data_IF_266307455953
#
_entry.id   IF_266307455953
#
_cell.length_a   1.000
_cell.length_b   1.000
_cell.length_c   1.000
_cell.angle_alpha   90.00
_cell.angle_beta   90.00
_cell.angle_gamma   90.00
#
_symmetry.space_group_name_H-M   'P 1'
#
loop_
_entity.id
_entity.type
_entity.pdbx_description
1 polymer ?
#
# COMPACT_ATOMS: atom_id res chain seq x y z
N UNK A 1 3.50 27.47 -86.42
CA UNK A 1 3.41 28.76 -87.36
C UNK A 1 4.66 29.60 -86.18
N UNK A 2 5.64 29.24 -86.38
CA UNK A 2 7.07 30.71 -86.74
C UNK A 2 6.69 32.03 -85.52
N UNK A 3 7.61 32.40 -85.21
CA UNK A 3 9.07 33.15 -85.32
C UNK A 3 9.38 33.65 -84.18
N UNK A 4 10.53 32.92 -83.49
CA UNK A 4 11.98 33.75 -83.52
C UNK A 4 11.95 35.48 -82.77
N UNK A 5 12.33 35.66 -82.34
CA UNK A 5 14.21 35.47 -82.04
C UNK A 5 15.11 36.29 -81.01
N UNK A 6 15.68 36.26 -80.32
CA UNK A 6 16.97 37.39 -79.98
C UNK A 6 16.95 38.52 -79.20
N UNK A 7 17.57 38.49 -78.29
CA UNK A 7 19.32 38.49 -77.94
C UNK A 7 19.32 40.08 -77.25
N UNK A 8 20.00 39.78 -76.25
CA UNK A 8 21.54 39.85 -75.99
C UNK A 8 21.39 41.13 -74.66
N UNK A 9 22.74 40.81 -74.18
CA UNK A 9 23.86 41.68 -73.76
C UNK A 9 23.55 42.53 -72.95
N UNK A 10 23.70 42.82 -71.51
CA UNK A 10 25.45 43.48 -71.40
C UNK A 10 25.37 43.60 -69.79
N UNK A 11 26.39 43.01 -69.10
CA UNK A 11 27.51 43.78 -68.39
C UNK A 11 26.58 45.11 -67.05
N UNK A 12 27.03 44.98 -65.93
CA UNK A 12 27.55 45.86 -65.07
C UNK A 12 27.83 45.52 -63.83
N UNK A 13 28.78 44.99 -63.36
CA UNK A 13 29.48 44.84 -61.63
C UNK A 13 28.93 45.78 -60.78
N UNK A 14 28.11 45.27 -59.94
CA UNK A 14 28.72 46.31 -58.45
C UNK A 14 28.68 45.50 -57.23
N UNK A 15 29.71 45.03 -56.64
CA UNK A 15 29.38 44.75 -55.12
C UNK A 15 29.18 45.69 -54.27
N UNK A 16 27.87 44.47 -53.51
CA UNK A 16 27.33 45.10 -52.31
C UNK A 16 27.38 43.87 -50.85
N UNK A 17 27.97 44.04 -50.32
CA UNK A 17 27.86 42.78 -48.69
C UNK A 17 26.89 42.98 -48.78
N UNK A 18 25.82 42.05 -48.39
CA UNK A 18 24.60 42.10 -47.17
C UNK A 18 24.70 40.66 -46.64
N UNK A 19 25.05 41.12 -45.44
CA UNK A 19 24.74 40.14 -44.28
C UNK A 19 23.28 39.09 -44.31
N UNK A 20 23.68 38.28 -44.50
CA UNK A 20 22.31 37.12 -43.95
C UNK A 20 22.58 36.62 -42.72
N UNK A 21 21.76 37.69 -41.79
CA UNK A 21 21.40 36.55 -40.61
C UNK A 21 20.54 35.62 -40.81
N UNK A 22 21.47 34.56 -40.40
CA UNK A 22 20.47 33.41 -39.87
C UNK A 22 19.96 32.96 -39.01
N UNK A 23 18.94 33.51 -38.92
CA UNK A 23 17.80 33.15 -37.49
C UNK A 23 17.65 32.02 -37.44
N UNK A 24 18.41 31.23 -36.36
CA UNK A 24 18.33 30.10 -36.17
C UNK A 24 17.36 29.90 -35.02
N UNK A 25 16.19 29.44 -35.84
CA UNK A 25 15.59 29.31 -34.61
C UNK A 25 15.07 27.81 -33.99
N UNK A 26 15.71 27.85 -32.86
CA UNK A 26 16.25 26.26 -31.84
C UNK A 26 14.71 26.05 -31.69
N UNK A 27 13.66 25.06 -32.17
CA UNK A 27 12.88 24.24 -31.59
C UNK A 27 13.46 23.76 -30.59
N UNK A 28 13.55 24.60 -29.03
CA UNK A 28 13.59 23.42 -27.78
C UNK A 28 12.27 22.87 -27.98
N UNK A 29 12.29 21.71 -28.27
CA UNK A 29 12.11 20.50 -28.06
C UNK A 29 12.11 19.83 -26.48
N UNK A 30 11.30 20.54 -25.73
CA UNK A 30 11.34 20.47 -24.32
C UNK A 30 10.48 18.46 -24.52
N UNK A 31 11.56 18.16 -24.65
CA UNK A 31 11.21 16.32 -23.78
C UNK A 31 10.63 16.27 -22.21
N UNK A 32 9.54 16.16 -22.14
CA UNK A 32 8.85 16.46 -20.80
C UNK A 32 8.94 14.72 -20.89
N UNK A 33 10.41 14.60 -19.62
CA UNK A 33 10.67 13.41 -19.00
C UNK A 33 9.33 13.16 -18.53
N UNK A 34 8.31 12.02 -18.80
CA UNK A 34 7.32 11.60 -18.52
C UNK A 34 7.51 11.01 -16.99
N UNK A 35 8.03 11.68 -16.15
CA UNK A 35 8.10 11.03 -14.54
C UNK A 35 7.24 10.60 -14.50
N UNK A 36 7.61 8.77 -14.88
CA UNK A 36 7.21 7.30 -14.08
C UNK A 36 6.60 8.10 -12.94
N UNK A 37 5.58 8.02 -12.63
CA UNK A 37 5.13 8.65 -11.19
C UNK A 37 5.85 7.69 -10.27
N UNK A 38 6.78 7.39 -9.50
CA UNK A 38 7.36 6.38 -8.48
C UNK A 38 5.81 6.51 -8.05
N UNK A 39 5.89 5.25 -7.12
CA UNK A 39 5.03 4.38 -6.46
C UNK A 39 5.75 4.89 -5.11
N UNK A 40 4.87 5.77 -4.23
CA UNK A 40 5.57 6.35 -3.00
C UNK A 40 6.42 5.47 -2.00
N UNK A 41 7.50 4.87 -2.50
CA UNK A 41 7.99 3.99 -1.35
C UNK A 41 7.21 2.66 -0.94
N UNK A 42 6.82 2.21 -1.40
CA UNK A 42 5.87 1.07 -1.54
C UNK A 42 7.04 -0.26 -2.24
N UNK A 43 7.41 -1.40 -1.20
CA UNK A 43 8.31 -1.86 -1.73
C UNK A 43 7.69 -3.13 -2.78
N UNK A 44 8.51 -3.85 -3.22
CA UNK A 44 8.26 -4.63 -4.08
C UNK A 44 6.97 -6.06 -3.51
N UNK A 45 6.24 -6.65 -4.02
CA UNK A 45 5.71 -7.80 -3.60
C UNK A 45 6.62 -8.81 -3.16
N UNK A 46 7.96 -8.74 -4.15
CA UNK A 46 8.60 -9.97 -4.16
C UNK A 46 10.12 -10.27 -3.74
N UNK A 47 10.15 -9.19 -3.05
CA UNK A 47 10.99 -8.31 -2.02
C UNK A 47 11.29 -9.34 -1.03
N UNK A 48 12.25 -9.18 0.30
CA UNK A 48 12.43 -9.80 1.85
C UNK A 48 12.96 -8.77 2.40
N UNK A 49 11.97 -7.70 2.35
CA UNK A 49 12.71 -6.62 3.68
C UNK A 49 13.09 -7.30 4.42
N UNK A 50 14.15 -6.80 5.77
CA UNK A 50 14.64 -7.01 6.82
C UNK A 50 14.88 -8.49 7.23
N UNK A 51 14.88 -9.39 5.75
CA UNK A 51 14.82 -10.82 5.64
C UNK A 51 13.83 -11.51 5.86
N UNK A 52 12.81 -11.15 5.73
CA UNK A 52 11.04 -11.45 5.95
C UNK A 52 10.40 -11.46 4.41
N UNK A 53 9.76 -12.53 3.94
CA UNK A 53 8.17 -12.27 2.57
C UNK A 53 7.40 -11.67 3.31
N UNK A 54 6.73 -10.59 2.49
CA UNK A 54 5.25 -10.51 2.57
C UNK A 54 4.60 -11.50 3.72
N UNK A 55 4.40 -12.72 3.36
CA UNK A 55 3.43 -13.80 3.88
C UNK A 55 4.21 -13.60 5.27
N UNK A 56 5.59 -13.70 5.67
CA UNK A 56 6.28 -13.80 6.92
C UNK A 56 5.99 -12.60 7.56
N UNK A 57 6.12 -11.33 7.10
CA UNK A 57 5.22 -10.24 7.50
C UNK A 57 3.76 -10.07 7.33
N UNK A 58 3.14 -10.39 6.89
CA UNK A 58 1.95 -10.81 7.29
C UNK A 58 1.31 -11.78 8.55
N UNK A 59 1.83 -12.88 9.09
CA UNK A 59 1.94 -13.58 10.32
C UNK A 59 2.65 -12.96 11.26
N UNK A 60 3.70 -11.65 11.66
CA UNK A 60 4.23 -10.95 12.17
C UNK A 60 3.18 -9.84 12.66
N UNK A 61 2.95 -9.01 11.51
CA UNK A 61 1.52 -8.52 11.83
C UNK A 61 0.53 -8.75 12.68
N UNK A 62 0.12 -10.09 12.45
CA UNK A 62 -0.99 -11.11 12.96
C UNK A 62 -0.77 -11.30 14.25
N UNK A 63 0.54 -11.60 14.51
CA UNK A 63 1.18 -11.63 15.71
C UNK A 63 1.01 -10.21 16.84
N UNK A 64 1.09 -9.30 16.26
CA UNK A 64 1.44 -7.86 16.94
C UNK A 64 -0.12 -7.93 17.15
N UNK A 65 -0.96 -7.97 16.29
CA UNK A 65 -2.29 -7.40 16.73
C UNK A 65 -3.02 -8.46 17.46
N UNK A 66 -3.02 -9.67 17.75
CA UNK A 66 -3.87 -10.90 18.49
C UNK A 66 -3.02 -10.80 19.71
N UNK A 67 -2.38 -9.91 20.41
CA UNK A 67 -1.45 -10.42 21.45
C UNK A 67 -1.79 -8.90 22.36
N UNK A 68 -2.65 -7.89 21.69
CA UNK A 68 -2.92 -6.56 22.15
C UNK A 68 -4.47 -6.75 22.68
N UNK A 69 -4.75 -5.85 24.01
CA UNK A 69 -5.77 -5.83 24.38
C UNK A 69 -7.12 -5.46 23.52
N UNK A 70 -8.33 -5.18 23.94
CA UNK A 70 -9.25 -4.77 23.01
C UNK A 70 -9.49 -3.58 23.84
N UNK A 71 -9.22 -2.73 24.22
CA UNK A 71 -9.21 -1.47 25.46
C UNK A 71 -7.82 -0.67 23.79
N UNK A 72 -8.48 -0.05 22.75
CA UNK A 72 -7.37 0.89 22.07
C UNK A 72 -6.94 -0.22 21.27
N UNK A 73 -7.69 -1.25 20.82
CA UNK A 73 -7.04 -2.32 19.80
C UNK A 73 -7.47 -1.40 18.16
N UNK A 74 -6.58 -1.48 17.37
CA UNK A 74 -6.59 -1.48 16.36
C UNK A 74 -7.42 -1.50 15.01
N UNK A 75 -8.63 -2.82 15.48
CA UNK A 75 -9.49 -3.45 14.77
C UNK A 75 -10.97 -2.66 15.45
N UNK A 76 -10.67 -2.07 16.34
CA UNK A 76 -11.73 -1.25 16.46
C UNK A 76 -11.89 0.41 16.85
N UNK A 77 -12.54 0.99 16.38
CA UNK A 77 -12.96 2.22 16.30
C UNK A 77 -13.31 3.00 17.72
N UNK A 78 -11.73 3.56 18.18
CA UNK A 78 -12.32 3.87 19.62
C UNK A 78 -11.41 5.32 19.66
N UNK A 79 -11.62 6.06 21.01
CA UNK A 79 -10.97 7.37 21.27
C UNK A 79 -9.57 7.15 21.94
N UNK A 80 -9.71 6.02 22.22
CA UNK A 80 -8.35 5.44 22.97
C UNK A 80 -7.46 4.36 22.60
N UNK A 81 -7.54 4.81 21.57
CA UNK A 81 -6.46 3.93 20.22
C UNK A 81 -5.15 4.41 20.05
N UNK A 82 -4.14 3.59 20.48
CA UNK A 82 -2.82 3.68 20.61
C UNK A 82 -2.16 2.84 19.43
N UNK A 83 -1.40 4.25 18.49
CA UNK A 83 -0.46 3.46 17.86
C UNK A 83 0.67 3.15 17.80
N UNK A 84 0.73 3.58 19.97
CA UNK A 84 2.01 3.09 19.75
C UNK A 84 2.06 1.28 20.22
N UNK A 85 0.98 1.13 20.76
CA UNK A 85 1.05 -0.20 21.61
C UNK A 85 1.37 -1.28 20.65
N UNK A 86 2.07 -2.21 21.25
CA UNK A 86 2.79 -3.38 20.81
C UNK A 86 3.77 -3.08 20.38
N UNK A 87 4.32 -1.74 19.48
CA UNK A 87 5.22 -1.05 18.44
C UNK A 87 6.72 -1.77 18.55
N UNK A 88 7.24 -2.38 18.09
CA UNK A 88 9.10 -3.08 17.91
C UNK A 88 9.53 -3.08 16.79
N UNK A 89 11.14 -2.91 17.00
CA UNK A 89 11.33 -3.49 15.61
C UNK A 89 11.73 -2.36 14.72
N UNK A 90 11.97 -2.50 13.64
CA UNK A 90 12.39 -2.06 12.86
C UNK A 90 11.21 -1.30 11.57
N UNK A 91 10.07 -2.38 11.91
CA UNK A 91 8.77 -2.38 10.91
C UNK A 91 7.33 -1.67 12.05
N UNK A 92 6.98 -0.32 11.58
CA UNK A 92 5.94 0.07 12.15
C UNK A 92 4.60 -0.27 11.77
N UNK A 93 3.61 -1.47 12.71
CA UNK A 93 2.72 -2.13 12.26
C UNK A 93 1.32 -0.96 11.95
N UNK A 94 0.27 -0.82 11.06
CA UNK A 94 -0.92 -0.77 11.21
C UNK A 94 -2.24 -1.16 10.68
N UNK A 95 -3.29 -1.34 11.78
CA UNK A 95 -4.44 -1.83 11.70
C UNK A 95 -5.73 -1.11 11.21
N UNK A 96 -6.88 -1.62 11.25
CA UNK A 96 -7.94 -0.53 10.72
C UNK A 96 -9.47 -1.39 11.16
N UNK A 97 -10.15 -0.40 11.94
CA UNK A 97 -11.43 -1.53 11.61
C UNK A 97 -12.19 -1.52 10.40
N UNK A 98 -13.43 -2.38 10.24
CA UNK A 98 -14.49 -2.48 8.84
C UNK A 98 -15.03 -1.65 9.14
N UNK A 99 -14.85 -0.66 9.55
CA UNK A 99 -16.00 0.89 9.28
C UNK A 99 -14.92 1.99 8.79
N UNK A 100 -15.44 2.83 7.94
CA UNK A 100 -14.84 4.10 7.37
C UNK A 100 -14.37 4.95 8.78
N UNK A 101 -12.89 5.39 8.50
CA UNK A 101 -12.10 5.83 10.09
C UNK A 101 -11.45 7.07 9.37
N UNK A 102 -10.98 7.66 10.32
CA UNK A 102 -9.67 8.25 10.61
C UNK A 102 -8.63 8.51 11.60
N UNK A 103 -7.60 8.17 10.96
CA UNK A 103 -6.54 8.34 12.00
C UNK A 103 -5.60 9.03 12.41
N UNK A 104 -4.96 9.58 13.65
CA UNK A 104 -3.30 10.03 13.58
C UNK A 104 -2.57 9.35 14.32
N UNK A 105 -1.55 9.51 13.92
CA UNK A 105 -0.37 8.52 13.97
C UNK A 105 1.03 9.24 14.03
N UNK A 106 1.43 8.98 14.73
CA UNK A 106 3.05 9.77 15.11
C UNK A 106 3.99 8.15 14.91
N UNK A 107 5.01 8.13 13.97
CA UNK A 107 5.82 7.08 13.62
C UNK A 107 6.85 8.08 13.75
N UNK A 108 8.11 7.07 14.74
CA UNK A 108 9.29 7.17 14.24
C UNK A 108 10.19 7.48 13.07
N UNK A 109 10.99 8.49 12.96
CA UNK A 109 11.93 8.44 11.63
C UNK A 109 12.83 7.36 11.27
N UNK A 110 12.81 6.52 10.29
CA UNK A 110 13.71 5.31 9.77
C UNK A 110 12.77 3.92 9.69
N UNK A 111 11.57 3.99 10.39
CA UNK A 111 10.48 3.21 10.64
C UNK A 111 9.71 2.51 8.86
N UNK A 112 10.14 1.58 8.76
CA UNK A 112 9.29 1.33 7.82
C UNK A 112 7.67 0.59 8.04
N UNK A 113 6.47 1.04 7.06
CA UNK A 113 5.41 0.71 7.75
C UNK A 113 4.38 -0.47 6.67
N UNK A 114 4.07 -1.02 7.56
CA UNK A 114 3.21 -2.78 7.32
C UNK A 114 1.64 -2.34 7.46
N UNK A 115 0.96 -2.88 6.50
CA UNK A 115 -0.65 -2.66 6.97
C UNK A 115 -1.47 -3.44 5.96
N UNK A 116 -2.28 -3.83 6.16
CA UNK A 116 -2.87 -4.47 5.32
C UNK A 116 -3.71 -3.75 4.32
N UNK A 117 -4.05 -3.69 3.33
CA UNK A 117 -5.60 -3.60 2.25
C UNK A 117 -6.87 -3.80 3.22
N UNK A 118 -6.60 -4.82 3.25
CA UNK A 118 -7.69 -5.73 3.59
C UNK A 118 -7.20 -7.52 3.54
N UNK A 119 -7.49 -8.13 4.60
CA UNK A 119 -7.10 -9.35 4.76
C UNK A 119 -8.28 -10.31 6.14
N UNK A 120 -7.87 -11.49 6.48
CA UNK A 120 -8.70 -12.55 6.71
C UNK A 120 -7.33 -13.35 7.80
N UNK A 121 -7.59 -13.84 8.72
CA UNK A 121 -7.13 -15.19 9.54
C UNK A 121 -7.96 -15.81 9.96
N UNK A 122 -7.81 -17.52 10.18
CA UNK A 122 -8.19 -18.51 10.31
C UNK A 122 -7.55 -18.54 11.39
N UNK A 123 -8.05 -18.96 13.29
CA UNK A 123 -7.01 -19.77 14.10
C UNK A 123 -7.72 -20.50 14.62
N UNK A 124 -7.61 -21.66 15.21
CA UNK A 124 -7.70 -22.72 16.21
C UNK A 124 -8.68 -22.27 17.46
N UNK A 125 -8.39 -21.05 17.90
CA UNK A 125 -8.57 -20.29 19.12
C UNK A 125 -10.93 -19.85 18.40
N UNK A 126 -10.77 -19.51 17.29
CA UNK A 126 -11.98 -18.77 16.74
C UNK A 126 -12.82 -19.96 16.39
N UNK A 127 -12.13 -21.40 16.61
CA UNK A 127 -12.84 -22.81 15.52
C UNK A 127 -13.03 -22.55 14.45
N UNK A 128 -11.93 -21.83 13.26
CA UNK A 128 -12.28 -21.74 12.05
C UNK A 128 -11.17 -22.49 11.24
N UNK A 129 -10.40 -23.54 12.23
CA UNK A 129 -9.74 -24.99 11.83
C UNK A 129 -8.63 -25.64 12.80
N UNK A 130 -8.71 -27.03 12.95
CA UNK A 130 -7.55 -27.42 13.73
C UNK A 130 -6.32 -27.82 12.93
N UNK A 131 -6.13 -27.83 12.15
CA UNK A 131 -4.86 -27.94 11.48
C UNK A 131 -4.35 -26.96 10.50
N UNK A 132 -3.23 -27.21 9.90
CA UNK A 132 -3.03 -25.76 9.65
C UNK A 132 -3.28 -26.05 8.10
N UNK A 133 -3.98 -27.21 7.55
CA UNK A 133 -4.57 -26.97 5.98
C UNK A 133 -6.14 -26.62 6.52
N UNK A 134 -6.53 -26.46 7.32
CA UNK A 134 -8.61 -26.17 7.53
C UNK A 134 -8.09 -24.70 7.69
N UNK A 135 -7.07 -24.34 8.39
CA UNK A 135 -6.60 -22.89 8.52
C UNK A 135 -6.46 -22.16 7.12
N UNK A 136 -5.70 -22.27 6.74
CA UNK A 136 -5.52 -21.87 5.37
C UNK A 136 -6.56 -21.77 4.30
N UNK A 137 -7.28 -22.81 4.16
CA UNK A 137 -8.14 -22.96 3.47
C UNK A 137 -9.66 -21.81 3.40
N UNK A 138 -9.52 -21.64 5.44
CA UNK A 138 -10.71 -20.67 5.54
C UNK A 138 -9.97 -19.10 5.14
N UNK A 139 -8.77 -19.31 5.15
CA UNK A 139 -7.76 -18.04 5.02
C UNK A 139 -7.70 -17.56 3.43
N UNK A 140 -7.96 -18.89 3.00
CA UNK A 140 -8.02 -18.47 1.75
C UNK A 140 -9.43 -18.18 0.92
N UNK A 141 -10.03 -19.09 1.36
CA UNK A 141 -11.50 -18.84 1.11
C UNK A 141 -12.18 -17.06 1.20
N UNK A 142 -12.10 -17.02 2.89
CA UNK A 142 -11.84 -15.50 3.06
C UNK A 142 -11.37 -14.33 1.85
N UNK A 143 -9.75 -14.75 1.38
CA UNK A 143 -9.61 -13.60 1.09
C UNK A 143 -9.72 -13.31 -0.49
N UNK A 144 -10.20 -14.53 -1.30
CA UNK A 144 -11.33 -14.57 -2.32
C UNK A 144 -12.25 -14.01 -2.47
N UNK A 145 -12.83 -12.87 -1.38
CA UNK A 145 -14.28 -12.70 -1.52
C UNK A 145 -13.48 -11.02 -1.29
N UNK A 146 -12.33 -10.95 -1.30
CA UNK A 146 -11.66 -9.57 -1.39
C UNK A 146 -11.94 -8.99 -2.89
N UNK A 147 -12.22 -7.43 -2.97
CA UNK A 147 -12.73 -6.86 -3.79
C UNK A 147 -12.05 -5.46 -4.15
N UNK A 148 -12.32 -4.27 -4.91
CA UNK A 148 -12.29 -2.77 -4.58
C UNK A 148 -11.06 -2.48 -4.34
N UNK A 149 -10.12 -3.12 -4.34
CA UNK A 149 -8.89 -2.73 -2.81
C UNK A 149 -8.16 -1.00 -3.64
N UNK A 150 -7.81 -0.46 -2.87
CA UNK A 150 -7.61 0.80 -3.38
C UNK A 150 -6.60 1.42 -1.91
N UNK A 151 -5.60 2.39 -2.82
CA UNK A 151 -4.04 2.74 -1.66
C UNK A 151 -3.51 4.41 -2.16
N UNK A 152 -3.26 5.44 -1.32
CA UNK A 152 -2.98 6.10 -2.08
C UNK A 152 -2.03 6.62 -0.64
N UNK A 153 -0.58 7.33 -1.48
CA UNK A 153 0.16 7.90 -0.50
C UNK A 153 -0.09 9.18 -0.63
N UNK A 154 -0.08 10.13 0.32
CA UNK A 154 -0.13 11.76 0.31
C UNK A 154 -0.87 12.05 -1.40
N UNK A 155 -1.42 11.42 -1.52
CA UNK A 155 -2.59 11.41 -2.63
C UNK A 155 -2.29 10.61 -4.10
N UNK A 156 -1.25 10.30 -3.84
CA UNK A 156 -0.33 9.18 -5.07
C UNK A 156 -0.81 7.78 -5.20
N UNK A 157 -2.00 7.29 -6.27
CA UNK A 157 -2.56 6.44 -6.27
C UNK A 157 -0.95 5.30 -6.35
N UNK A 158 -0.98 4.11 -5.05
CA UNK A 158 -0.51 2.90 -5.94
C UNK A 158 -1.53 1.95 -6.45
N UNK A 159 -0.25 1.04 -7.57
CA UNK A 159 -1.13 0.52 -8.63
C UNK A 159 -0.70 -0.76 -8.30
N UNK A 160 -1.46 -1.81 -9.49
CA UNK A 160 -1.46 -3.55 -9.14
C UNK A 160 -1.43 -3.69 -7.97
N UNK A 161 -2.49 -3.16 -7.05
CA UNK A 161 -2.64 -3.84 -5.89
C UNK A 161 -2.89 -5.63 -5.97
N UNK A 162 -3.42 -5.81 -6.89
CA UNK A 162 -3.59 -7.87 -6.75
C UNK A 162 -2.49 -8.34 -6.56
N UNK A 163 -0.98 -8.03 -7.18
CA UNK A 163 0.55 -8.78 -7.20
C UNK A 163 1.13 -8.54 -5.31
N UNK A 164 0.04 -7.86 -4.22
CA UNK A 164 0.56 -7.90 -3.23
C UNK A 164 -0.18 -9.03 -2.42
N UNK A 165 -1.41 -9.82 -3.01
CA UNK A 165 -1.87 -10.30 -2.28
C UNK A 165 -0.99 -12.13 -1.91
N UNK A 166 -0.65 -12.06 -0.87
CA UNK A 166 0.01 -13.55 0.30
C UNK A 166 -0.76 -14.02 1.43
N UNK A 167 -0.23 -15.39 1.19
CA UNK A 167 -0.76 -16.23 2.28
C UNK A 167 0.40 -16.24 3.44
N UNK A 168 0.29 -15.93 4.40
CA UNK A 168 1.39 -16.62 5.93
C UNK A 168 1.83 -17.88 5.85
N UNK A 169 2.98 -18.21 6.37
CA UNK A 169 3.03 -19.41 6.54
C UNK A 169 2.61 -19.83 8.24
N UNK A 170 2.10 -20.75 8.61
CA UNK A 170 1.23 -20.85 9.88
C UNK A 170 2.27 -20.67 10.99
N UNK A 171 1.62 -19.77 11.59
CA UNK A 171 1.85 -19.24 12.91
C UNK A 171 1.48 -19.15 14.35
N UNK A 172 2.27 -19.17 15.83
CA UNK A 172 1.19 -19.44 16.61
C UNK A 172 1.28 -18.13 17.26
N UNK A 173 0.29 -17.95 18.40
CA UNK A 173 0.35 -16.28 18.91
C UNK A 173 -0.58 -16.34 20.24
N UNK A 174 -0.25 -15.62 21.30
CA UNK A 174 -1.08 -16.30 22.09
C UNK A 174 -1.78 -14.76 22.71
N UNK A 175 -3.18 -15.09 22.69
CA UNK A 175 -4.21 -13.36 23.08
C UNK A 175 -4.25 -13.55 24.15
N UNK A 176 -4.62 -12.47 24.66
CA UNK A 176 -5.02 -12.05 26.01
C UNK A 176 -6.40 -12.75 26.87
N UNK A 177 -6.83 -12.51 27.60
CA UNK A 177 -8.74 -12.85 27.72
C UNK A 177 -8.57 -11.69 28.35
N UNK A 178 -10.13 -10.71 27.64
CA UNK A 178 -10.86 -11.25 26.39
C UNK A 178 -9.66 -10.67 25.29
N UNK A 179 -9.92 -11.29 24.41
CA UNK A 179 -9.25 -10.66 23.33
C UNK A 179 -9.94 -10.19 22.18
N UNK A 180 -9.59 -9.76 20.92
CA UNK A 180 -10.02 -9.07 19.86
C UNK A 180 -11.57 -10.02 19.10
N UNK A 181 -11.36 -11.08 19.41
CA UNK A 181 -11.97 -11.96 18.50
C UNK A 181 -12.81 -13.01 19.70
N UNK A 182 -13.14 -12.89 21.29
CA UNK A 182 -13.66 -13.82 21.96
C UNK A 182 -13.12 -13.41 23.53
N UNK A 183 -13.66 -13.82 24.24
CA UNK A 183 -14.17 -13.60 25.82
C UNK A 183 -12.85 -14.17 26.41
N UNK A 184 -12.43 -15.41 25.85
CA UNK A 184 -10.98 -16.03 26.31
C UNK A 184 -10.63 -16.70 25.47
N UNK A 185 -9.09 -15.76 25.64
CA UNK A 185 -8.05 -15.92 25.09
C UNK A 185 -6.56 -17.24 25.84
N UNK A 186 -5.88 -17.30 25.14
CA UNK A 186 -4.84 -18.31 25.06
C UNK A 186 -3.97 -18.66 23.97
N UNK A 187 -3.21 -19.86 24.07
CA UNK A 187 -2.15 -19.97 22.77
C UNK A 187 -2.89 -20.96 21.85
N UNK A 188 -3.03 -20.44 20.70
CA UNK A 188 -3.47 -20.72 19.26
C UNK A 188 -2.42 -20.80 18.16
N UNK A 189 -2.98 -21.22 17.29
CA UNK A 189 -2.28 -21.30 15.62
C UNK A 189 -2.97 -20.54 14.69
N UNK A 190 -2.66 -20.16 13.97
CA UNK A 190 -3.32 -19.32 12.71
C UNK A 190 -2.51 -19.59 11.48
N UNK A 191 -3.37 -19.16 10.30
CA UNK A 191 -3.29 -18.54 8.96
C UNK A 191 -3.59 -17.34 8.36
N UNK A 192 -2.99 -16.78 8.15
CA UNK A 192 -3.80 -15.68 7.23
C UNK A 192 -3.86 -15.35 5.37
N UNK A 193 -4.39 -14.70 5.25
CA UNK A 193 -4.59 -14.68 3.77
C UNK A 193 -4.84 -13.14 3.36
N UNK A 194 -4.45 -12.64 2.27
CA UNK A 194 -5.05 -11.12 1.91
C UNK A 194 -3.83 -10.52 1.19
N UNK A 195 -4.33 -9.16 0.86
CA UNK A 195 -3.13 -7.87 0.77
C UNK A 195 -2.51 -7.20 1.49
N UNK A 196 -1.28 -7.22 1.51
CA UNK A 196 -0.15 -5.98 2.20
C UNK A 196 0.55 -5.48 1.33
N UNK A 197 0.49 -4.18 2.11
CA UNK A 197 1.69 -3.40 1.50
C UNK A 197 2.91 -3.06 2.63
N UNK A 198 3.85 -2.59 2.40
CA UNK A 198 4.84 -2.41 3.29
C UNK A 198 5.81 -0.73 2.11
N UNK A 199 5.74 -0.06 3.55
CA UNK A 199 7.07 1.50 2.81
C UNK A 199 8.00 1.46 3.75
N UNK A 200 8.84 1.45 2.51
CA UNK A 200 10.25 2.16 2.96
C UNK A 200 9.90 3.49 3.84
N UNK A 201 10.52 3.39 4.79
CA UNK A 201 10.80 4.45 5.52
C UNK A 201 10.71 6.12 5.00
N UNK A 202 9.45 6.23 5.57
CA UNK A 202 8.54 7.73 5.22
C UNK A 202 9.80 8.67 5.54
N UNK A 203 9.94 9.93 4.76
CA UNK A 203 10.48 11.24 5.36
C UNK A 203 9.88 11.79 6.05
N UNK A 204 10.77 12.85 6.62
CA UNK A 204 9.61 13.36 8.14
C UNK A 204 9.32 14.38 7.62
N UNK A 205 8.24 14.68 8.14
CA UNK A 205 6.65 15.51 7.90
C UNK A 205 5.84 14.99 8.71
N UNK A 206 4.28 15.37 7.81
CA UNK A 206 3.30 15.12 7.67
C UNK A 206 3.16 14.29 6.45
N UNK A 207 2.19 12.63 6.49
CA UNK A 207 2.23 12.26 5.28
C UNK A 207 0.30 11.77 5.62
N UNK A 208 0.03 11.47 4.47
CA UNK A 208 -1.11 10.74 4.44
C UNK A 208 -1.54 9.48 3.47
N UNK A 209 -2.04 8.47 4.23
CA UNK A 209 -1.95 7.32 3.93
C UNK A 209 -3.43 6.94 3.84
N UNK A 210 -4.22 6.58 2.38
CA UNK A 210 -5.44 6.28 2.64
C UNK A 210 -5.89 5.13 1.83
N UNK A 211 -6.55 3.66 2.35
CA UNK A 211 -6.46 2.35 2.35
C UNK A 211 -7.29 1.54 2.40
N UNK A 212 -8.10 0.49 1.34
CA UNK A 212 -8.97 -0.30 1.85
C UNK A 212 -9.14 -0.91 0.92
N UNK A 213 -11.15 -2.19 0.61
CA UNK A 213 -11.39 -2.55 -0.06
C UNK A 213 -12.22 -3.16 0.66
N UNK A 214 -13.22 -4.49 0.49
CA UNK A 214 -14.72 -4.64 0.48
C UNK A 214 -14.93 -6.36 0.35
N UNK A 215 -15.05 -7.14 1.46
CA UNK A 215 -15.65 -8.55 1.56
C UNK A 215 -16.97 -8.36 0.80
N UNK A 216 -17.39 -9.22 0.10
CA UNK A 216 -18.83 -9.69 -0.51
C UNK A 216 -18.78 -11.13 -0.47
N UNK A 217 -19.70 -11.66 0.28
CA UNK A 217 -20.00 -12.98 0.60
C UNK A 217 -21.78 -13.03 0.59
N UNK A 218 -21.80 -14.02 -0.68
CA UNK A 218 -23.32 -13.79 -0.74
C UNK A 218 -23.88 -15.43 -0.90
N UNK A 219 -24.92 -16.20 -0.08
CA UNK A 219 -25.52 -17.45 -0.23
C UNK A 219 -25.95 -17.67 -1.73
N UNK A 220 -26.24 -16.45 -2.35
CA UNK A 220 -27.11 -16.33 -4.20
C UNK A 220 -26.00 -16.98 -5.15
N UNK A 221 -24.77 -16.67 -4.58
CA UNK A 221 -23.20 -16.97 -5.01
C UNK A 221 -22.73 -18.17 -4.72
N UNK A 222 -23.21 -19.05 -3.55
CA UNK A 222 -23.06 -20.33 -3.51
C UNK A 222 -21.96 -20.48 -1.75
N UNK A 223 -22.21 -19.15 -1.25
CA UNK A 223 -21.65 -19.02 -0.11
C UNK A 223 -22.03 -19.64 1.05
N UNK A 224 -21.90 -19.27 2.31
CA UNK A 224 -22.19 -20.50 3.53
C UNK A 224 -23.19 -19.10 4.17
N UNK A 225 -22.55 -17.82 3.72
CA UNK A 225 -23.58 -17.06 4.79
C UNK A 225 -23.77 -15.21 3.65
N UNK A 226 -24.61 -14.56 4.15
CA UNK A 226 -24.24 -12.86 3.31
C UNK A 226 -23.09 -12.04 4.52
N UNK A 227 -22.52 -11.57 3.80
CA UNK A 227 -21.89 -10.65 4.70
C UNK A 227 -21.37 -9.84 3.43
N UNK A 228 -21.28 -8.33 3.94
CA UNK A 228 -20.68 -7.18 3.21
C UNK A 228 -20.00 -6.15 4.56
N UNK A 229 -18.47 -6.09 3.87
CA UNK A 229 -17.64 -5.61 5.04
C UNK A 229 -16.81 -4.84 4.38
N UNK A 230 -16.57 -3.70 4.91
CA UNK A 230 -15.41 -2.65 3.77
C UNK A 230 -14.43 -2.30 4.84
N UNK A 231 -12.76 -1.99 4.73
CA UNK A 231 -12.20 -0.76 5.26
C UNK A 231 -11.82 0.49 4.31
N UNK A 232 -11.97 1.47 4.86
CA UNK A 232 -12.00 2.88 4.12
C UNK A 232 -11.27 3.46 5.25
N UNK A 233 -9.68 3.55 5.29
CA UNK A 233 -9.35 3.88 6.21
C UNK A 233 -8.56 5.22 6.07
N UNK A 234 -7.86 6.66 6.90
CA UNK A 234 -7.56 7.71 6.39
C UNK A 234 -6.18 7.73 7.63
N UNK A 235 -5.11 7.61 7.17
CA UNK A 235 -4.00 7.41 8.49
C UNK A 235 -3.38 8.77 8.39
N UNK A 236 -3.16 10.08 9.46
CA UNK A 236 -2.62 10.88 8.68
C UNK A 236 -1.53 10.91 9.87
N UNK A 237 -0.01 10.43 8.80
CA UNK A 237 0.88 10.58 9.74
C UNK A 237 2.23 11.64 9.99
N UNK A 238 2.67 11.76 11.09
CA UNK A 238 3.32 12.76 11.73
C UNK A 238 4.61 11.73 11.67
N UNK A 239 5.87 11.53 10.93
CA UNK A 239 7.31 11.32 11.15
C UNK A 239 8.08 12.13 11.78
N UNK A 240 8.08 11.81 12.97
CA UNK A 240 9.15 12.52 14.03
C UNK A 240 10.83 11.76 14.24
N UNK A 241 11.75 12.64 14.66
CA UNK A 241 12.69 11.82 14.68
C UNK A 241 12.57 11.28 16.22
N UNK A 242 13.08 10.28 16.42
CA UNK A 242 13.27 9.47 17.65
C UNK A 242 14.18 9.99 18.65
N UNK A 243 13.82 11.11 19.62
CA UNK A 243 13.97 11.19 21.17
C UNK A 243 13.84 10.29 21.81
N UNK A 244 15.11 9.39 21.61
CA UNK A 244 15.59 8.71 23.15
C UNK A 244 15.58 9.62 24.04
N UNK A 245 14.84 9.29 25.10
CA UNK A 245 15.02 10.15 25.65
C UNK A 245 15.70 9.85 26.70
N UNK A 246 16.77 10.45 27.46
CA UNK A 246 17.65 10.73 28.25
C UNK A 246 17.23 9.49 29.64
#
# INVERSE_FOLDING_TARGET
MKIRSTSNLNRHTARKSALLAMVLCGALAGSALAQATATPGVLPPGSTPYGKSYGQWSAEWWKWALVLPVDGHPFVDSPDFDCDAGQTGHVWFLGAPLDPTERTCTIPAGKSVFFALLNAECSDLEGLGTTEADQRDCAEFTANHISGLFCSIDGVPVKNLAAYGVQSPQFTFTAPTPWIFGDTGGTGTSVSDGYFLMLAPLSRGAHTLRSGGSFHFSTAEGDPFNFDGSIDITYHLAVTQFHRGG
#
